data_IF_626863157300
#
_entry.id   IF_626863157300
#
_cell.length_a   1.000
_cell.length_b   1.000
_cell.length_c   1.000
_cell.angle_alpha   90.00
_cell.angle_beta   90.00
_cell.angle_gamma   90.00
#
_symmetry.space_group_name_H-M   'P 1'
#
loop_
_entity.id
_entity.type
_entity.pdbx_description
1 polymer ?
#
# COMPACT_ATOMS: atom_id res chain seq x y z
N UNK A 1 24.23 5.93 19.49
CA UNK A 1 23.21 6.12 18.43
C UNK A 1 22.97 4.91 17.88
N UNK A 2 22.41 4.54 17.45
CA UNK A 2 22.25 3.43 16.72
C UNK A 2 22.19 3.92 15.59
N UNK A 3 23.51 4.17 14.09
CA UNK A 3 23.45 4.89 13.15
C UNK A 3 22.21 3.77 11.94
N UNK A 4 22.22 4.83 11.04
CA UNK A 4 20.88 4.49 9.92
C UNK A 4 21.68 3.02 9.46
N UNK A 5 20.89 2.32 9.09
CA UNK A 5 21.03 0.55 8.55
C UNK A 5 21.73 0.87 7.57
N UNK A 6 23.30 0.69 7.15
CA UNK A 6 23.95 0.85 5.93
C UNK A 6 23.38 -0.47 4.94
N UNK A 7 22.22 -0.39 4.67
CA UNK A 7 21.71 -1.44 3.76
C UNK A 7 22.50 -1.04 2.39
N UNK A 8 23.35 -1.79 1.77
CA UNK A 8 23.73 -1.47 0.04
C UNK A 8 22.08 -1.42 -1.22
N UNK A 9 21.39 -1.25 -0.11
CA UNK A 9 19.88 -1.73 -1.11
C UNK A 9 19.67 -0.69 -2.19
N UNK A 10 20.04 0.73 -2.12
CA UNK A 10 20.22 1.99 -2.70
C UNK A 10 21.32 1.56 -3.96
N UNK A 11 22.78 1.16 -3.70
CA UNK A 11 23.48 0.99 -4.53
C UNK A 11 23.24 0.25 -5.27
N UNK A 12 22.70 -0.63 -4.98
CA UNK A 12 22.65 -2.29 -5.77
C UNK A 12 21.56 -1.98 -6.76
N UNK A 13 20.75 -1.40 -6.07
CA UNK A 13 18.92 -0.66 -7.58
C UNK A 13 20.13 0.31 -8.44
N UNK A 14 20.64 0.92 -7.72
CA UNK A 14 21.64 2.55 -9.11
C UNK A 14 22.11 1.71 -10.27
N UNK A 15 22.89 0.74 -10.07
CA UNK A 15 23.79 -0.26 -10.50
C UNK A 15 23.28 -0.95 -11.31
N UNK A 16 21.80 -1.16 -11.41
CA UNK A 16 20.99 -1.91 -12.43
C UNK A 16 20.88 -3.62 -11.78
N UNK A 17 21.18 -3.82 -9.91
CA UNK A 17 21.36 -5.02 -9.37
C UNK A 17 19.32 -5.53 -9.48
N UNK A 18 18.36 -4.76 -9.93
CA UNK A 18 16.93 -5.00 -10.07
C UNK A 18 17.12 -6.68 -10.53
N UNK A 19 16.41 -7.32 -9.78
CA UNK A 19 16.26 -8.78 -10.66
C UNK A 19 15.23 -8.21 -11.50
N UNK A 20 14.97 -8.46 -12.70
CA UNK A 20 14.14 -8.60 -13.78
C UNK A 20 13.77 -9.35 -13.43
N UNK A 21 13.99 -10.83 -13.67
CA UNK A 21 13.36 -11.93 -13.43
C UNK A 21 12.14 -12.12 -12.40
N UNK A 22 12.74 -11.74 -11.51
CA UNK A 22 11.39 -11.53 -10.31
C UNK A 22 10.74 -10.21 -10.76
N UNK A 23 10.85 -9.60 -11.30
CA UNK A 23 10.05 -8.17 -11.11
C UNK A 23 9.55 -9.15 -12.66
N UNK A 24 9.55 -9.54 -13.39
CA UNK A 24 8.51 -10.12 -14.71
C UNK A 24 7.79 -11.26 -14.14
N UNK A 25 8.54 -12.03 -13.17
CA UNK A 25 7.80 -12.89 -12.26
C UNK A 25 6.36 -12.01 -11.52
N UNK A 26 7.26 -11.28 -10.95
CA UNK A 26 5.66 -10.61 -10.25
C UNK A 26 4.88 -10.19 -11.06
N UNK A 27 5.28 -9.45 -12.02
CA UNK A 27 4.43 -8.63 -13.20
C UNK A 27 3.38 -10.15 -13.78
N UNK A 28 4.01 -11.27 -14.09
CA UNK A 28 3.00 -11.96 -14.23
C UNK A 28 1.85 -12.85 -13.06
N UNK A 29 2.77 -13.02 -12.56
CA UNK A 29 1.69 -13.57 -10.77
C UNK A 29 0.31 -12.42 -10.37
N UNK A 30 1.10 -10.63 -10.38
CA UNK A 30 0.27 -9.72 -10.34
C UNK A 30 -0.21 -9.18 -11.14
N UNK A 31 -1.22 -9.45 -12.35
CA UNK A 31 -1.75 -8.61 -13.39
C UNK A 31 -2.07 -7.59 -12.77
N UNK A 32 -1.51 -6.20 -13.75
CA UNK A 32 -1.58 -5.40 -13.28
C UNK A 32 -3.45 -4.69 -12.57
N UNK A 33 -4.27 -4.98 -13.28
CA UNK A 33 -5.62 -5.60 -13.51
C UNK A 33 -5.91 -5.73 -12.02
N UNK A 34 -4.71 -6.24 -11.21
CA UNK A 34 -5.20 -7.03 -9.86
C UNK A 34 -4.50 -5.25 -9.12
N UNK A 35 -3.82 -4.62 -9.39
CA UNK A 35 -3.25 -3.38 -8.43
C UNK A 35 -4.91 -2.66 -8.61
N UNK A 36 -5.43 -2.69 -7.59
CA UNK A 36 -6.73 -1.71 -6.85
C UNK A 36 -5.93 -0.88 -6.07
N UNK A 37 -5.60 0.68 -6.94
CA UNK A 37 -5.63 1.75 -6.49
C UNK A 37 -6.69 2.24 -5.68
N UNK A 38 -6.35 2.67 -4.66
CA UNK A 38 -7.78 4.00 -4.05
C UNK A 38 -7.55 5.00 -3.95
N UNK A 39 -8.00 6.15 -5.04
CA UNK A 39 -7.76 7.54 -4.69
C UNK A 39 -7.80 8.05 -3.37
N UNK A 40 -6.53 9.06 -3.00
CA UNK A 40 -6.50 9.46 -2.06
C UNK A 40 -7.53 10.56 -1.63
N UNK A 41 -8.58 11.06 -2.10
CA UNK A 41 -9.91 12.18 -2.44
C UNK A 41 -10.85 11.03 -1.25
N UNK A 42 -10.92 9.46 -2.03
CA UNK A 42 -11.66 8.35 -1.30
C UNK A 42 -11.63 8.19 0.30
N UNK A 43 -10.39 7.97 0.29
CA UNK A 43 -9.29 7.63 1.63
C UNK A 43 -10.04 9.06 2.86
N UNK A 44 -9.76 10.40 2.32
CA UNK A 44 -10.24 11.61 2.65
C UNK A 44 -11.43 11.70 3.08
N UNK A 45 -12.03 11.24 2.66
CA UNK A 45 -13.64 11.19 3.01
C UNK A 45 -14.01 10.23 3.83
N UNK A 46 -13.93 8.87 3.84
CA UNK A 46 -13.88 7.99 4.92
C UNK A 46 -13.50 8.63 5.59
N UNK A 47 -11.86 9.03 6.05
CA UNK A 47 -11.48 9.50 7.55
C UNK A 47 -12.70 10.73 8.22
N UNK A 48 -12.73 11.68 6.79
CA UNK A 48 -13.83 12.63 7.55
C UNK A 48 -15.13 12.16 7.99
N UNK A 49 -15.96 11.11 7.13
CA UNK A 49 -17.19 10.52 7.62
C UNK A 49 -16.62 9.50 9.47
N UNK A 50 -15.49 9.02 9.48
CA UNK A 50 -15.33 8.09 10.67
C UNK A 50 -14.90 9.29 11.53
N UNK A 51 -14.59 11.24 10.93
CA UNK A 51 -14.43 11.75 12.39
C UNK A 51 -15.62 12.67 12.91
N UNK A 52 -17.08 12.36 12.26
CA UNK A 52 -18.24 13.17 12.47
C UNK A 52 -19.35 12.43 13.30
N UNK A 53 -20.14 13.13 13.54
CA UNK A 53 -20.73 12.64 14.66
C UNK A 53 -22.05 11.17 14.01
N UNK A 54 -21.85 11.26 12.49
CA UNK A 54 -22.23 10.02 11.73
C UNK A 54 -21.68 8.90 12.11
N UNK A 55 -20.79 8.43 12.80
CA UNK A 55 -19.99 7.06 12.80
C UNK A 55 -19.81 7.32 14.45
N UNK A 56 -20.43 8.37 15.48
CA UNK A 56 -20.81 7.91 16.77
C UNK A 56 -20.53 6.41 17.63
N UNK A 57 -21.00 5.25 16.33
CA UNK A 57 -21.31 4.33 17.10
C UNK A 57 -20.18 3.57 16.74
N UNK A 58 -18.96 4.21 16.11
CA UNK A 58 -18.03 3.19 15.28
C UNK A 58 -16.58 3.37 16.29
N UNK A 59 -16.48 2.44 16.96
CA UNK A 59 -14.99 2.73 17.48
C UNK A 59 -13.99 1.18 17.50
N UNK A 60 -12.87 1.23 18.10
CA UNK A 60 -11.37 0.20 18.14
C UNK A 60 -11.79 -1.07 16.85
N UNK A 61 -12.37 0.11 15.40
CA UNK A 61 -12.70 -0.92 14.73
C UNK A 61 -11.49 -0.96 13.64
N UNK A 62 -11.06 -1.76 12.30
CA UNK A 62 -10.39 -1.83 11.54
C UNK A 62 -10.58 -1.53 10.28
N UNK A 63 -11.05 -0.85 9.50
CA UNK A 63 -11.44 -0.53 8.19
C UNK A 63 -10.41 -0.63 7.01
N UNK A 64 -10.62 -1.51 5.96
CA UNK A 64 -10.23 -1.88 5.36
C UNK A 64 -10.46 -0.78 4.12
N UNK A 65 -9.80 0.56 3.64
CA UNK A 65 -9.71 1.28 2.37
C UNK A 65 -8.80 0.91 1.71
N UNK A 66 -9.13 -0.67 0.81
CA UNK A 66 -8.23 -1.11 0.00
C UNK A 66 -9.11 -1.45 -1.37
N UNK A 67 -9.88 -0.83 -1.65
CA UNK A 67 -11.06 -1.24 -3.35
C UNK A 67 -11.62 -2.52 -3.25
N UNK A 68 -11.07 -3.30 -2.36
CA UNK A 68 -11.71 -4.60 -2.31
C UNK A 68 -10.84 -5.80 -1.87
N UNK A 69 -9.77 -5.46 -2.29
CA UNK A 69 -8.60 -6.08 -2.50
C UNK A 69 -9.07 -7.28 -1.10
N UNK A 70 -8.49 -7.39 -0.20
CA UNK A 70 -8.91 -8.35 0.92
C UNK A 70 -10.27 -8.90 0.89
N UNK A 71 -11.36 -8.69 0.12
CA UNK A 71 -12.68 -9.12 0.33
C UNK A 71 -12.61 -10.21 -0.89
N UNK A 72 -11.94 -10.43 -1.92
CA UNK A 72 -11.70 -11.32 -3.04
C UNK A 72 -10.63 -12.49 -2.64
#
# INVERSE_FOLDING_TARGET
MAGAMHTNIANHLAKGGMNMEGYATYSKTFPHEHNIMVEIEKVAKLISYLCSEDAAIVNAACLQADGGWAAN
#
